data_IF_220999528437
#
_entry.id   IF_220999528437
#
_cell.length_a   1.000
_cell.length_b   1.000
_cell.length_c   1.000
_cell.angle_alpha   90.00
_cell.angle_beta   90.00
_cell.angle_gamma   90.00
#
_symmetry.space_group_name_H-M   'P 1'
#
loop_
_entity.id
_entity.type
_entity.pdbx_description
1 polymer ?
#
# COMPACT_ATOMS: atom_id res chain seq x y z
N UNK A 1 -48.87 -60.85 -6.89
CA UNK A 1 -49.77 -59.88 -6.34
C UNK A 1 -49.03 -58.74 -6.77
N UNK A 2 -49.50 -58.05 -7.43
CA UNK A 2 -51.19 -57.33 -7.60
C UNK A 2 -51.31 -55.95 -6.47
N UNK A 3 -51.46 -54.92 -6.37
CA UNK A 3 -51.76 -53.66 -6.64
C UNK A 3 -51.17 -52.70 -6.35
N UNK A 4 -51.37 -51.37 -6.92
CA UNK A 4 -52.27 -50.93 -8.01
C UNK A 4 -52.40 -49.48 -7.74
N UNK A 5 -52.46 -48.88 -9.21
CA UNK A 5 -52.57 -47.24 -9.69
C UNK A 5 -53.35 -46.38 -8.48
N UNK A 6 -53.14 -45.18 -8.80
CA UNK A 6 -53.63 -43.75 -8.29
C UNK A 6 -53.41 -42.97 -9.53
N UNK A 7 -54.15 -42.78 -10.57
CA UNK A 7 -54.77 -42.36 -11.44
C UNK A 7 -56.10 -40.92 -11.63
N UNK A 8 -55.43 -39.69 -12.14
CA UNK A 8 -56.54 -38.46 -12.56
C UNK A 8 -56.66 -37.40 -10.95
N UNK A 9 -55.86 -35.82 -11.21
CA UNK A 9 -56.97 -35.36 -11.83
C UNK A 9 -56.49 -34.16 -12.66
N UNK A 10 -56.98 -34.24 -13.90
CA UNK A 10 -56.74 -32.71 -14.63
C UNK A 10 -57.58 -31.85 -14.02
N UNK A 11 -57.82 -30.88 -13.56
CA UNK A 11 -58.13 -29.39 -14.10
C UNK A 11 -57.61 -28.42 -15.14
N UNK A 12 -58.34 -28.15 -16.00
CA UNK A 12 -58.53 -27.37 -17.01
C UNK A 12 -58.33 -25.72 -16.19
N UNK A 13 -57.65 -24.75 -16.79
CA UNK A 13 -57.95 -23.52 -17.43
C UNK A 13 -57.58 -22.63 -16.18
N UNK A 14 -56.27 -21.87 -16.50
CA UNK A 14 -56.23 -20.85 -16.89
C UNK A 14 -55.94 -20.05 -17.47
N UNK A 15 -55.31 -19.80 -18.59
CA UNK A 15 -54.73 -18.74 -19.80
C UNK A 15 -55.36 -17.40 -19.78
N UNK A 16 -54.13 -16.54 -18.55
CA UNK A 16 -54.54 -14.90 -18.33
C UNK A 16 -53.19 -15.10 -17.55
N UNK A 17 -52.38 -15.22 -17.91
CA UNK A 17 -51.15 -14.23 -17.05
C UNK A 17 -49.79 -14.17 -17.89
N UNK A 18 -49.88 -13.32 -19.05
CA UNK A 18 -48.41 -12.93 -19.88
C UNK A 18 -48.63 -11.35 -19.44
N UNK A 19 -47.81 -10.62 -18.03
CA UNK A 19 -46.90 -9.52 -17.93
C UNK A 19 -47.50 -9.58 -16.25
N UNK A 20 -46.13 -8.98 -15.79
CA UNK A 20 -45.11 -8.53 -16.58
C UNK A 20 -43.67 -9.03 -15.81
N UNK A 21 -43.06 -9.47 -16.59
CA UNK A 21 -41.59 -9.91 -15.35
C UNK A 21 -41.37 -8.59 -14.96
N UNK A 22 -40.94 -8.00 -13.70
CA UNK A 22 -40.63 -6.60 -12.86
C UNK A 22 -39.18 -6.33 -13.53
N UNK A 23 -38.94 -5.23 -13.87
CA UNK A 23 -37.70 -4.92 -14.18
C UNK A 23 -36.49 -5.27 -13.19
N UNK A 24 -36.91 -5.20 -12.12
CA UNK A 24 -36.46 -5.53 -10.81
C UNK A 24 -35.71 -7.04 -10.56
N UNK A 25 -36.47 -7.83 -11.23
CA UNK A 25 -35.89 -9.42 -10.99
C UNK A 25 -35.09 -9.44 -12.16
N UNK A 26 -35.09 -8.93 -13.48
CA UNK A 26 -33.89 -8.92 -14.86
C UNK A 26 -32.89 -8.23 -14.64
N UNK A 27 -33.05 -7.34 -13.39
CA UNK A 27 -31.59 -6.85 -12.93
C UNK A 27 -30.96 -7.63 -12.45
N UNK A 28 -31.69 -8.22 -11.44
CA UNK A 28 -30.72 -8.72 -10.26
C UNK A 28 -30.49 -10.55 -10.78
N UNK A 29 -31.31 -11.01 -11.53
CA UNK A 29 -30.37 -12.36 -12.41
C UNK A 29 -29.57 -12.01 -13.28
N UNK A 30 -29.50 -10.65 -13.86
CA UNK A 30 -28.12 -10.38 -15.07
C UNK A 30 -27.22 -10.00 -14.04
N UNK A 31 -27.25 -9.81 -12.50
CA UNK A 31 -26.29 -8.90 -12.06
C UNK A 31 -25.75 -10.87 -11.11
N UNK A 32 -26.65 -11.67 -11.03
CA UNK A 32 -25.99 -12.95 -10.49
C UNK A 32 -25.16 -13.81 -11.54
N UNK A 33 -25.72 -13.43 -12.55
CA UNK A 33 -24.61 -14.09 -14.19
C UNK A 33 -23.76 -13.83 -14.41
N UNK A 34 -23.73 -12.15 -14.09
CA UNK A 34 -22.35 -11.58 -13.89
C UNK A 34 -21.78 -11.79 -12.91
N UNK A 35 -22.03 -11.99 -12.05
CA UNK A 35 -21.14 -12.57 -10.72
C UNK A 35 -20.69 -13.50 -10.79
N UNK A 36 -21.51 -14.91 -11.49
CA UNK A 36 -21.22 -16.26 -11.93
C UNK A 36 -19.97 -16.32 -12.97
N UNK A 37 -20.14 -15.78 -13.93
CA UNK A 37 -19.21 -15.50 -14.99
C UNK A 37 -17.49 -14.75 -14.53
N UNK A 38 -17.49 -13.67 -13.76
CA UNK A 38 -16.06 -13.39 -13.34
C UNK A 38 -15.57 -14.38 -11.78
N UNK A 39 -16.51 -15.13 -11.31
CA UNK A 39 -16.27 -16.13 -10.54
C UNK A 39 -15.20 -17.48 -10.82
N UNK A 40 -16.23 -17.24 -12.04
CA UNK A 40 -15.60 -18.61 -13.19
C UNK A 40 -14.36 -18.41 -14.09
N UNK A 41 -14.12 -17.09 -14.26
CA UNK A 41 -13.33 -16.40 -14.51
C UNK A 41 -11.81 -15.86 -13.90
N UNK A 42 -11.64 -15.98 -11.90
CA UNK A 42 -10.80 -16.09 -11.30
C UNK A 42 -9.71 -17.42 -11.42
N UNK A 43 -10.24 -18.59 -11.35
CA UNK A 43 -9.43 -19.38 -11.51
C UNK A 43 -8.93 -19.89 -13.15
N UNK A 44 -9.05 -18.82 -14.10
CA UNK A 44 -8.21 -18.49 -14.94
C UNK A 44 -7.05 -17.54 -14.74
N UNK A 45 -7.03 -16.84 -14.04
CA UNK A 45 -5.80 -16.17 -13.25
C UNK A 45 -4.49 -16.30 -13.04
N UNK A 46 -3.55 -16.18 -13.84
CA UNK A 46 -2.27 -17.00 -13.42
C UNK A 46 -1.79 -17.26 -12.29
N UNK A 47 -2.38 -15.79 -11.15
CA UNK A 47 -1.87 -15.25 -9.85
C UNK A 47 -2.71 -16.58 -9.21
N UNK A 48 -3.82 -16.66 -9.65
CA UNK A 48 -4.41 -17.35 -8.33
C UNK A 48 -4.58 -19.00 -8.55
N UNK A 49 -4.33 -19.15 -9.90
CA UNK A 49 -3.97 -20.70 -10.35
C UNK A 49 -3.44 -21.57 -9.13
N UNK A 50 -4.21 -22.55 -8.55
CA UNK A 50 -3.15 -23.83 -7.84
C UNK A 50 -1.85 -24.38 -8.44
N UNK A 51 -1.12 -24.36 -7.40
CA UNK A 51 0.42 -24.61 -7.63
C UNK A 51 0.85 -25.50 -6.92
N UNK A 52 0.34 -26.84 -7.08
CA UNK A 52 0.36 -26.94 -5.45
C UNK A 52 2.35 -28.41 -5.40
N UNK A 53 2.91 -28.04 -6.52
CA UNK A 53 4.65 -28.25 -6.99
C UNK A 53 5.15 -27.26 -6.51
N UNK A 54 5.12 -26.21 -6.48
CA UNK A 54 6.17 -24.71 -6.01
C UNK A 54 6.46 -23.92 -4.56
N UNK A 55 6.67 -25.21 -3.90
CA UNK A 55 7.68 -24.90 -2.77
C UNK A 55 8.64 -24.63 -2.69
N UNK A 56 9.35 -24.82 -3.71
CA UNK A 56 11.16 -24.08 -3.69
C UNK A 56 10.80 -22.71 -4.69
N UNK A 57 11.72 -21.96 -4.36
CA UNK A 57 11.76 -20.39 -4.76
C UNK A 57 12.27 -20.34 -6.27
N UNK A 58 13.56 -21.16 -6.30
CA UNK A 58 13.92 -21.39 -7.66
C UNK A 58 13.48 -22.50 -8.89
N UNK A 59 13.54 -22.47 -9.94
CA UNK A 59 14.45 -21.55 -10.51
C UNK A 59 12.77 -20.07 -10.64
N UNK A 60 12.82 -18.81 -10.59
CA UNK A 60 12.50 -17.34 -10.53
C UNK A 60 11.73 -17.40 -11.97
N UNK A 61 10.19 -17.23 -11.79
CA UNK A 61 9.32 -17.20 -12.92
C UNK A 61 9.01 -15.62 -12.85
N UNK A 62 8.85 -14.81 -12.19
CA UNK A 62 8.23 -13.40 -11.64
C UNK A 62 9.21 -12.35 -11.55
N UNK A 63 10.61 -12.09 -11.92
CA UNK A 63 11.89 -11.31 -11.84
C UNK A 63 11.02 -10.09 -11.33
N UNK A 64 10.31 -9.28 -12.04
CA UNK A 64 9.37 -7.90 -11.86
C UNK A 64 9.19 -7.89 -10.08
N UNK A 65 8.48 -9.08 -10.00
CA UNK A 65 7.89 -9.28 -8.41
C UNK A 65 8.83 -9.26 -7.08
N UNK A 66 9.71 -10.41 -8.08
CA UNK A 66 10.85 -10.65 -6.96
C UNK A 66 11.59 -9.34 -6.58
N UNK A 67 12.17 -8.60 -7.93
CA UNK A 67 12.67 -7.12 -7.35
C UNK A 67 11.94 -6.38 -6.51
N UNK A 68 10.50 -6.53 -6.60
CA UNK A 68 10.19 -5.48 -5.44
C UNK A 68 9.93 -6.25 -3.84
N UNK A 69 10.20 -7.63 -3.99
CA UNK A 69 10.30 -8.29 -2.37
C UNK A 69 11.83 -7.51 -2.38
N UNK A 70 12.39 -7.99 -2.84
CA UNK A 70 14.04 -7.35 -2.82
C UNK A 70 14.32 -6.03 -2.28
N UNK A 71 13.36 -4.87 -2.73
CA UNK A 71 13.30 -3.59 -2.56
C UNK A 71 13.09 -3.80 -1.31
N UNK A 72 11.50 -4.49 -0.92
CA UNK A 72 11.22 -4.49 0.45
C UNK A 72 12.13 -4.70 1.74
N UNK A 73 12.58 -5.81 1.33
CA UNK A 73 14.40 -6.39 2.19
C UNK A 73 15.40 -5.28 2.60
N UNK A 74 15.67 -4.61 1.14
CA UNK A 74 16.40 -4.17 1.46
C UNK A 74 16.36 -2.41 2.30
N UNK A 75 14.81 -1.89 2.82
CA UNK A 75 14.28 -1.30 3.18
C UNK A 75 14.01 -1.83 5.11
N UNK A 76 14.61 -3.26 4.73
CA UNK A 76 14.16 -3.38 6.93
C UNK A 76 14.69 -1.97 7.86
N UNK A 77 13.87 -2.11 8.51
CA UNK A 77 14.07 -1.30 9.90
C UNK A 77 13.61 -2.10 11.21
N UNK A 78 13.88 -1.38 12.61
CA UNK A 78 13.08 -1.53 13.56
C UNK A 78 12.74 -0.47 14.62
N UNK A 79 12.12 -0.39 15.65
CA UNK A 79 11.26 0.40 16.07
C UNK A 79 12.97 0.94 16.78
N UNK A 80 13.51 0.46 17.21
CA UNK A 80 14.58 0.35 18.03
C UNK A 80 15.51 1.96 17.28
N UNK A 81 15.36 1.84 16.01
CA UNK A 81 16.84 2.69 15.08
C UNK A 81 15.99 4.40 15.48
N UNK A 82 14.53 4.34 15.97
CA UNK A 82 14.23 5.77 16.04
C UNK A 82 14.10 6.33 17.34
N UNK A 83 14.85 7.32 17.22
CA UNK A 83 15.24 8.18 18.78
C UNK A 83 14.19 9.01 18.98
N UNK A 84 13.27 8.56 20.23
CA UNK A 84 12.34 9.55 20.76
C UNK A 84 12.66 10.69 22.10
N UNK A 85 13.39 10.49 22.09
CA UNK A 85 14.49 10.86 23.33
C UNK A 85 14.07 13.11 23.48
N UNK A 86 13.92 13.40 22.13
CA UNK A 86 13.67 14.73 22.00
C UNK A 86 12.28 15.36 21.71
N UNK A 87 11.73 14.46 21.58
CA UNK A 87 10.22 14.51 20.95
C UNK A 87 9.25 15.34 22.08
N UNK A 88 9.36 14.56 23.51
CA UNK A 88 8.32 14.87 24.30
C UNK A 88 8.41 16.73 24.49
N UNK A 89 9.91 16.71 24.59
CA UNK A 89 10.43 18.53 24.72
C UNK A 89 9.68 19.29 23.54
N UNK A 90 9.66 18.71 22.64
CA UNK A 90 8.78 19.35 21.23
C UNK A 90 7.11 19.34 21.06
N UNK A 91 6.70 18.19 21.80
CA UNK A 91 4.94 17.97 21.90
C UNK A 91 4.75 18.84 23.52
N UNK A 92 5.40 18.82 24.05
CA UNK A 92 5.00 20.20 25.13
C UNK A 92 4.86 21.66 24.63
N UNK A 93 5.87 22.23 23.15
CA UNK A 93 5.61 23.50 22.82
C UNK A 93 4.91 23.36 22.60
N UNK A 94 3.91 22.08 21.56
CA UNK A 94 2.64 22.51 20.50
C UNK A 94 1.50 23.39 21.55
N UNK A 95 1.32 23.57 20.83
CA UNK A 95 -0.55 23.89 20.97
C UNK A 95 -1.82 22.76 20.92
N UNK A 96 -2.53 23.07 21.91
CA UNK A 96 -3.68 21.65 22.08
C UNK A 96 -3.93 21.72 20.70
N UNK A 97 -4.26 22.38 19.72
CA UNK A 97 -4.70 21.67 18.80
C UNK A 97 -3.95 21.02 17.55
N UNK A 98 -2.56 21.33 17.55
CA UNK A 98 -1.54 20.71 17.18
C UNK A 98 -1.40 19.42 17.86
N UNK A 99 -1.62 19.21 19.16
CA UNK A 99 -1.39 17.90 19.74
C UNK A 99 -2.68 16.76 19.46
N UNK A 100 -3.95 17.76 19.41
CA UNK A 100 -4.76 17.25 19.41
C UNK A 100 -5.15 16.65 18.10
N UNK A 101 -4.30 17.49 17.16
CA UNK A 101 -4.39 16.89 15.53
C UNK A 101 -3.92 15.41 15.60
N UNK A 102 -2.37 15.46 16.05
CA UNK A 102 -1.74 14.64 16.18
C UNK A 102 -1.63 13.31 16.56
N UNK A 103 -2.13 13.24 17.81
CA UNK A 103 -3.00 12.36 18.63
C UNK A 103 -4.28 11.57 18.19
N UNK A 104 -5.03 12.51 17.11
CA UNK A 104 -5.91 11.58 16.40
C UNK A 104 -5.13 11.17 15.13
N UNK A 105 -4.81 11.59 14.37
CA UNK A 105 -3.50 10.61 13.42
C UNK A 105 -2.73 9.49 13.92
N UNK A 106 -2.08 9.49 14.83
CA UNK A 106 -1.48 8.64 15.57
C UNK A 106 -2.64 7.23 16.00
N UNK A 107 -3.73 7.85 16.50
CA UNK A 107 -5.06 6.83 16.92
C UNK A 107 -5.45 6.08 15.31
N UNK A 108 -5.56 6.96 14.61
CA UNK A 108 -5.89 6.19 13.09
C UNK A 108 -5.01 5.02 12.58
N UNK A 109 -4.09 5.33 12.98
CA UNK A 109 -2.56 3.99 12.19
C UNK A 109 -2.91 3.31 13.00
N UNK A 110 -2.83 3.61 14.18
CA UNK A 110 -2.33 2.46 15.65
C UNK A 110 -3.61 1.15 15.43
N UNK A 111 -4.56 2.09 14.93
CA UNK A 111 -5.80 0.88 14.54
C UNK A 111 -5.52 0.52 13.11
N UNK A 112 -5.31 1.22 12.04
CA UNK A 112 -5.52 0.67 10.95
C UNK A 112 -4.75 -0.57 10.22
N UNK A 113 -3.46 -0.48 10.72
CA UNK A 113 -1.98 -1.36 10.04
C UNK A 113 -2.53 -2.86 10.41
N UNK A 114 -3.39 -3.07 11.78
CA UNK A 114 -4.31 -4.57 12.03
C UNK A 114 -5.18 -4.56 11.55
N UNK A 115 -5.84 -3.74 10.90
CA UNK A 115 -7.28 -4.43 9.82
C UNK A 115 -6.20 -4.41 8.12
N UNK A 116 -5.14 -3.90 7.78
CA UNK A 116 -4.49 -4.71 6.93
C UNK A 116 -3.87 -5.70 6.94
N UNK A 117 -2.99 -5.84 7.79
CA UNK A 117 -2.46 -7.70 8.28
C UNK A 117 -3.83 -8.46 8.04
N UNK A 118 -4.79 -8.33 8.91
CA UNK A 118 -5.94 -9.36 8.80
C UNK A 118 -5.92 -9.60 7.59
N UNK A 119 -6.01 -8.88 6.41
CA UNK A 119 -6.29 -8.84 4.93
C UNK A 119 -4.87 -9.33 4.34
N UNK A 120 -4.23 -9.14 4.91
CA UNK A 120 -2.51 -10.16 4.07
C UNK A 120 -2.49 -11.46 4.47
N UNK A 121 -3.29 -11.84 5.37
CA UNK A 121 -2.62 -13.08 6.68
C UNK A 121 -3.95 -13.41 6.06
N UNK A 122 -5.29 -13.30 6.02
CA UNK A 122 -6.35 -14.38 6.15
C UNK A 122 -6.97 -14.35 4.73
N UNK A 123 -6.31 -13.39 3.21
CA UNK A 123 -6.50 -13.44 2.23
C UNK A 123 -5.51 -13.39 1.44
N UNK A 124 -4.99 -12.28 1.30
CA UNK A 124 -4.20 -12.21 -0.10
C UNK A 124 -2.93 -13.51 -0.10
N UNK A 125 -2.29 -13.06 0.99
CA UNK A 125 -1.01 -14.40 1.18
C UNK A 125 -1.87 -15.72 1.15
N UNK A 126 -2.76 -15.61 0.80
CA UNK A 126 -4.00 -17.62 0.97
C UNK A 126 -4.15 -17.22 -0.48
N UNK A 127 -4.33 -16.77 -1.27
CA UNK A 127 -5.40 -16.78 -2.35
C UNK A 127 -4.16 -16.57 -3.37
N UNK A 128 -3.16 -15.72 -3.35
CA UNK A 128 -2.10 -15.98 -4.11
C UNK A 128 -0.94 -16.83 -4.26
N UNK A 129 -0.87 -17.46 -5.76
CA UNK A 129 -0.08 -19.40 -5.43
C UNK A 129 1.05 -18.92 -6.56
N UNK A 130 1.85 -17.27 -6.55
CA UNK A 130 2.80 -17.41 -6.83
C UNK A 130 3.93 -16.95 -6.11
N UNK A 131 5.21 -17.87 -5.62
CA UNK A 131 5.75 -17.75 -4.51
C UNK A 131 6.52 -16.65 -4.61
N UNK A 132 7.02 -15.83 -5.31
CA UNK A 132 7.36 -14.80 -5.33
C UNK A 132 6.41 -13.55 -5.34
N UNK A 133 5.06 -13.53 -5.15
CA UNK A 133 4.49 -12.47 -4.29
C UNK A 133 4.30 -13.03 -3.11
N UNK A 134 3.97 -14.60 -2.13
CA UNK A 134 3.76 -14.61 -1.13
C UNK A 134 5.04 -14.13 -0.52
N UNK A 135 6.50 -14.24 -1.01
CA UNK A 135 7.29 -13.47 0.00
C UNK A 135 7.33 -12.02 -0.02
N UNK A 136 7.12 -11.40 -0.90
CA UNK A 136 7.02 -10.18 -0.68
C UNK A 136 5.85 -9.75 0.67
N UNK A 137 4.79 -10.60 0.56
CA UNK A 137 3.34 -10.34 1.45
C UNK A 137 3.86 -10.73 3.00
N UNK A 138 4.70 -11.57 2.91
CA UNK A 138 5.04 -12.39 4.14
C UNK A 138 6.28 -10.98 4.67
N UNK A 139 6.85 -10.42 3.81
CA UNK A 139 7.56 -9.49 4.46
C UNK A 139 6.77 -8.31 4.82
N UNK A 140 5.94 -7.90 3.64
CA UNK A 140 4.79 -6.69 3.79
C UNK A 140 4.25 -7.26 5.54
N UNK A 141 3.51 -8.24 6.10
CA UNK A 141 3.07 -8.83 6.97
C UNK A 141 3.99 -8.62 8.23
N UNK A 142 4.96 -8.56 7.92
CA UNK A 142 6.63 -8.06 9.25
C UNK A 142 6.48 -6.51 9.21
N UNK A 143 6.58 -6.06 8.39
CA UNK A 143 6.91 -4.49 8.40
C UNK A 143 5.79 -3.98 9.12
N UNK A 144 4.40 -4.31 8.26
CA UNK A 144 2.68 -3.75 9.55
C UNK A 144 2.85 -4.00 10.57
N UNK A 145 3.03 -5.11 11.28
CA UNK A 145 3.79 -5.39 12.81
C UNK A 145 4.59 -4.30 13.32
N UNK A 146 5.86 -3.93 12.90
CA UNK A 146 6.96 -3.24 13.19
C UNK A 146 5.87 -1.39 13.02
N UNK A 147 5.14 -1.31 11.73
CA UNK A 147 4.27 -0.10 11.94
C UNK A 147 3.57 0.16 13.20
N UNK A 148 2.91 -0.74 13.37
CA UNK A 148 2.06 -1.07 14.44
C UNK A 148 2.62 -0.71 16.00
N UNK A 149 3.51 -1.50 16.20
CA UNK A 149 4.42 -1.30 17.31
C UNK A 149 4.85 0.01 17.11
N UNK A 150 5.76 0.59 16.42
CA UNK A 150 6.16 2.11 15.93
C UNK A 150 5.26 3.22 16.64
N UNK A 151 3.26 2.75 15.82
CA UNK A 151 2.57 3.92 15.96
C UNK A 151 1.99 3.87 17.79
N UNK A 152 2.11 2.58 18.27
CA UNK A 152 2.09 2.14 19.88
C UNK A 152 2.59 2.77 21.12
N UNK A 153 4.18 2.88 20.22
CA UNK A 153 5.54 3.39 20.92
C UNK A 153 5.10 4.78 20.91
N UNK A 154 5.08 5.37 19.84
CA UNK A 154 4.69 6.98 19.52
C UNK A 154 3.26 7.66 21.03
N UNK A 155 2.09 6.89 20.53
CA UNK A 155 1.35 7.02 21.43
C UNK A 155 1.58 6.93 23.37
N UNK A 156 1.98 5.91 23.16
CA UNK A 156 2.72 5.43 24.77
C UNK A 156 3.93 6.92 25.52
N UNK A 157 4.79 6.85 24.24
CA UNK A 157 5.49 8.36 24.34
C UNK A 157 5.02 9.65 24.48
N UNK A 158 3.97 9.86 24.04
CA UNK A 158 3.17 11.48 23.84
C UNK A 158 2.07 11.60 24.91
N UNK A 159 1.83 10.59 25.12
CA UNK A 159 0.02 10.56 25.66
C UNK A 159 0.21 9.84 27.03
N UNK A 160 0.71 10.99 27.98
CA UNK A 160 1.03 10.44 29.42
C UNK A 160 -0.33 10.03 30.71
N UNK A 161 -1.54 10.99 30.13
CA UNK A 161 -2.67 10.01 30.65
C UNK A 161 -3.19 8.69 30.36
N UNK A 162 -3.50 7.94 31.02
CA UNK A 162 -3.88 6.59 30.52
C UNK A 162 -5.23 6.32 29.97
N UNK A 163 -5.94 7.21 30.54
CA UNK A 163 -7.21 7.53 30.17
C UNK A 163 -7.72 7.74 28.57
N UNK A 164 -6.84 8.87 28.29
CA UNK A 164 -6.77 9.09 26.85
C UNK A 164 -6.12 8.32 26.16
N UNK A 165 -4.99 7.76 26.48
CA UNK A 165 -4.34 6.61 25.83
C UNK A 165 -5.35 4.93 25.25
N UNK A 166 -6.05 4.94 26.54
CA UNK A 166 -7.03 4.01 25.95
C UNK A 166 -8.13 4.23 25.08
N UNK A 167 -8.60 5.55 25.45
CA UNK A 167 -9.44 6.30 24.33
C UNK A 167 -8.98 6.06 22.97
N UNK A 168 -7.57 6.19 22.53
CA UNK A 168 -6.84 6.42 21.44
C UNK A 168 -6.47 5.49 20.59
N UNK A 169 -6.46 4.00 21.61
CA UNK A 169 -5.87 2.81 21.14
C UNK A 169 -7.51 2.28 20.96
N UNK A 170 -8.50 2.40 21.59
CA UNK A 170 -9.84 2.07 20.84
C UNK A 170 -10.80 3.07 19.73
N UNK A 171 -9.89 3.57 19.02
CA UNK A 171 -10.38 4.99 18.19
C UNK A 171 -11.63 4.58 17.31
N UNK A 172 -11.25 2.91 16.76
CA UNK A 172 -12.46 2.79 15.78
C UNK A 172 -13.73 2.74 16.55
N UNK A 173 -13.90 2.85 17.90
CA UNK A 173 -15.35 2.45 18.48
C UNK A 173 -15.34 3.53 18.94
N UNK A 174 -14.54 4.43 19.41
CA UNK A 174 -14.53 6.25 19.80
C UNK A 174 -14.86 7.44 19.02
N UNK A 175 -13.72 7.26 17.81
CA UNK A 175 -14.28 8.00 16.91
C UNK A 175 -15.01 8.05 15.12
N UNK A 176 -16.08 8.69 14.80
CA UNK A 176 -16.81 8.33 13.65
C UNK A 176 -16.03 8.32 12.44
N UNK A 177 -15.17 9.49 12.36
CA UNK A 177 -14.29 9.44 11.27
C UNK A 177 -13.11 8.41 10.82
N UNK A 178 -13.23 7.80 11.92
CA UNK A 178 -11.63 6.37 12.04
C UNK A 178 -12.67 5.27 11.76
N UNK A 179 -13.63 5.28 13.05
CA UNK A 179 -14.93 3.89 12.53
C UNK A 179 -14.92 4.26 10.51
N UNK A 180 -15.50 5.37 10.09
CA UNK A 180 -15.98 5.47 8.45
C UNK A 180 -14.46 4.58 7.66
N UNK A 181 -13.88 4.65 7.97
CA UNK A 181 -12.37 4.46 7.24
C UNK A 181 -11.97 3.13 7.34
N UNK A 182 -11.85 2.64 8.72
CA UNK A 182 -12.21 1.09 9.55
C UNK A 182 -13.72 0.46 8.31
N UNK A 183 -14.65 0.75 8.49
CA UNK A 183 -15.78 0.06 8.12
C UNK A 183 -15.50 -0.27 6.65
N UNK A 184 -14.97 0.62 5.88
CA UNK A 184 -14.85 0.94 4.34
C UNK A 184 -13.78 -0.38 4.61
N UNK A 185 -12.64 -0.47 4.81
CA UNK A 185 -11.64 -1.65 4.97
C UNK A 185 -12.14 -2.76 5.13
N UNK A 186 -12.32 -2.67 5.99
CA UNK A 186 -12.78 -4.14 6.68
C UNK A 186 -14.18 -4.80 5.68
N UNK A 187 -14.81 -4.07 5.19
CA UNK A 187 -16.32 -4.51 4.08
C UNK A 187 -15.54 -4.94 2.89
N UNK A 188 -13.94 -4.93 2.46
CA UNK A 188 -13.50 -5.36 1.34
C UNK A 188 -12.83 -6.53 1.60
N UNK A 189 -12.48 -7.07 3.14
CA UNK A 189 -12.00 -8.32 3.53
C UNK A 189 -13.14 -8.99 3.61
N UNK A 190 -14.01 -8.63 4.62
CA UNK A 190 -15.21 -9.87 4.33
C UNK A 190 -15.98 -9.74 3.57
N UNK A 191 -16.32 -8.98 2.01
CA UNK A 191 -16.72 -9.38 0.79
C UNK A 191 -16.61 -10.28 0.09
N UNK A 192 -16.94 -11.41 0.01
CA UNK A 192 -16.87 -12.96 -0.56
C UNK A 192 -17.24 -12.71 -2.02
N UNK A 193 -18.24 -11.08 -2.40
CA UNK A 193 -18.45 -11.69 -3.62
C UNK A 193 -17.58 -10.83 -4.64
N UNK A 194 -16.62 -10.07 -3.82
CA UNK A 194 -16.02 -8.78 -4.39
C UNK A 194 -14.37 -9.93 -5.02
N UNK A 195 -14.23 -9.73 -5.89
CA UNK A 195 -13.28 -10.27 -6.82
C UNK A 195 -11.87 -10.08 -6.52
N UNK A 196 -10.85 -10.63 -6.76
CA UNK A 196 -9.44 -10.23 -6.39
C UNK A 196 -9.05 -8.84 -7.26
N UNK A 197 -9.47 -8.62 -8.20
CA UNK A 197 -9.72 -7.61 -8.48
C UNK A 197 -9.68 -6.01 -7.92
N UNK A 198 -10.93 -6.60 -7.46
CA UNK A 198 -11.44 -5.16 -6.52
C UNK A 198 -10.97 -5.15 -5.37
N UNK A 199 -10.46 -6.04 -4.51
CA UNK A 199 -9.62 -5.91 -3.70
C UNK A 199 -8.70 -6.01 -4.01
N UNK A 200 -7.61 -5.56 -4.66
CA UNK A 200 -6.48 -5.65 -4.90
C UNK A 200 -6.58 -4.28 -4.93
N UNK A 201 -7.67 -3.41 -6.39
CA UNK A 201 -7.53 -2.15 -6.11
C UNK A 201 -8.32 -1.03 -4.74
N UNK A 202 -9.09 -1.74 -3.71
CA UNK A 202 -8.74 -1.34 -2.90
C UNK A 202 -8.35 -1.40 -2.05
N UNK A 203 -7.37 -2.22 -1.56
CA UNK A 203 -6.15 -2.39 -0.54
C UNK A 203 -5.31 -1.56 -1.09
N UNK A 204 -4.99 -0.97 -2.65
CA UNK A 204 -3.93 -0.07 -2.91
C UNK A 204 -4.75 1.50 -2.23
N UNK A 205 -6.00 1.22 -2.49
CA UNK A 205 -6.65 2.58 -1.83
C UNK A 205 -6.52 3.16 -0.47
N UNK A 206 -6.41 1.72 0.21
CA UNK A 206 -5.95 1.87 1.87
C UNK A 206 -4.50 2.42 1.89
N UNK A 207 -3.41 1.68 1.15
CA UNK A 207 -2.33 1.83 1.62
C UNK A 207 -1.59 3.34 1.10
N UNK A 208 -2.09 3.75 0.13
CA UNK A 208 -2.38 4.63 -0.65
C UNK A 208 -3.24 6.21 -0.17
N UNK A 209 -4.34 5.97 -0.26
CA UNK A 209 -5.23 7.11 0.00
C UNK A 209 -5.44 7.22 1.33
N UNK A 210 -5.38 5.88 2.24
CA UNK A 210 -6.23 6.70 3.53
C UNK A 210 -4.97 7.30 4.72
N UNK A 211 -3.86 7.11 4.00
CA UNK A 211 -2.47 7.24 4.56
C UNK A 211 -2.11 8.79 4.24
N UNK A 212 -2.46 9.13 3.14
CA UNK A 212 -1.91 10.78 2.21
C UNK A 212 -2.12 11.80 2.89
N UNK A 213 -2.96 11.89 3.52
CA UNK A 213 -3.57 13.18 4.53
C UNK A 213 -2.50 13.28 5.97
N UNK A 214 -2.94 12.13 6.40
CA UNK A 214 -1.79 12.50 7.49
C UNK A 214 -0.10 12.29 7.21
N UNK A 215 -0.02 11.63 6.35
CA UNK A 215 1.95 11.59 6.32
C UNK A 215 1.77 12.86 5.74
N UNK A 216 1.50 13.57 5.08
CA UNK A 216 1.47 15.19 4.55
C UNK A 216 1.60 15.79 5.80
N UNK A 217 0.54 16.06 6.80
CA UNK A 217 0.66 16.61 7.85
C UNK A 217 1.83 16.35 8.59
N UNK A 218 2.03 14.91 8.94
CA UNK A 218 3.81 14.93 9.65
C UNK A 218 5.20 15.68 9.04
N UNK A 219 5.19 15.35 7.82
CA UNK A 219 5.79 16.09 6.67
C UNK A 219 6.02 17.49 7.32
N UNK A 220 4.73 18.25 7.49
CA UNK A 220 4.52 19.50 7.49
C UNK A 220 4.93 20.16 8.87
N UNK A 221 4.86 19.31 9.71
CA UNK A 221 5.77 19.34 11.24
C UNK A 221 7.46 19.17 11.19
N UNK A 222 7.90 18.25 10.13
CA UNK A 222 9.38 18.09 9.56
C UNK A 222 9.73 19.81 9.13
N UNK A 223 9.00 20.19 8.10
CA UNK A 223 9.50 21.70 8.02
C UNK A 223 9.30 22.37 9.01
N UNK A 224 8.71 22.34 10.30
CA UNK A 224 8.86 23.16 11.32
C UNK A 224 10.06 23.03 12.17
N UNK A 225 10.93 21.36 11.99
CA UNK A 225 11.78 21.13 12.41
C UNK A 225 11.40 20.43 13.98
N UNK A 226 9.61 20.32 13.95
CA UNK A 226 9.53 19.71 15.41
C UNK A 226 9.21 18.15 15.17
N UNK A 227 9.67 17.68 16.16
CA UNK A 227 8.77 16.32 16.70
C UNK A 227 10.38 15.07 15.83
N UNK A 228 11.35 15.10 16.03
CA UNK A 228 12.56 14.72 15.11
C UNK A 228 11.93 13.02 15.09
N UNK A 229 11.83 12.38 15.94
CA UNK A 229 11.67 11.15 16.33
C UNK A 229 9.94 10.57 15.24
N UNK A 230 8.76 11.66 15.32
CA UNK A 230 7.42 11.71 14.56
C UNK A 230 8.04 11.47 13.15
N UNK A 231 8.62 12.41 12.84
CA UNK A 231 8.66 12.73 11.13
C UNK A 231 9.61 11.95 11.01
N UNK A 232 10.84 11.21 11.44
CA UNK A 232 11.89 9.91 10.98
C UNK A 232 11.03 8.71 10.89
N UNK A 233 10.37 8.08 11.87
CA UNK A 233 9.30 7.09 11.95
C UNK A 233 8.39 6.98 10.73
N UNK A 234 7.84 8.50 10.66
CA UNK A 234 6.99 9.00 9.07
C UNK A 234 7.98 8.58 7.79
N UNK A 235 8.64 9.08 7.91
CA UNK A 235 9.62 8.99 6.37
C UNK A 235 9.83 7.05 6.14
N UNK A 236 9.97 6.34 7.17
CA UNK A 236 10.34 5.19 6.82
C UNK A 236 8.83 4.59 6.44
N UNK A 237 8.05 4.70 7.27
CA UNK A 237 6.28 4.25 7.07
C UNK A 237 6.20 4.73 6.07
N UNK A 238 6.29 5.57 5.57
CA UNK A 238 5.13 6.72 4.20
C UNK A 238 6.34 5.66 2.90
N UNK A 239 7.66 5.34 3.23
CA UNK A 239 8.44 4.75 2.11
C UNK A 239 8.14 3.56 1.82
N UNK A 240 7.49 2.56 3.58
CA UNK A 240 6.91 1.27 2.92
C UNK A 240 5.51 1.15 2.72
N UNK A 241 4.87 2.27 2.51
CA UNK A 241 3.48 2.46 2.23
C UNK A 241 3.37 2.73 0.69
N UNK A 242 4.65 3.34 0.44
CA UNK A 242 4.64 3.56 -1.32
C UNK A 242 4.96 2.60 -1.21
N UNK A 243 5.78 1.30 -0.73
CA UNK A 243 6.05 0.14 -2.02
C UNK A 243 5.26 -0.95 -1.68
N UNK A 244 4.38 -0.61 -0.90
CA UNK A 244 3.05 -1.64 -1.01
C UNK A 244 2.04 -1.21 -1.76
N UNK A 245 1.85 0.15 -1.88
CA UNK A 245 0.74 0.61 -2.97
C UNK A 245 1.28 -0.15 -4.69
N UNK A 246 2.44 0.80 -4.68
CA UNK A 246 2.78 0.26 -6.37
C UNK A 246 3.27 -1.26 -6.04
N UNK A 247 3.37 -2.27 -5.19
CA UNK A 247 3.31 -3.49 -5.37
C UNK A 247 1.54 -4.30 -5.84
N UNK A 248 0.67 -3.45 -4.86
CA UNK A 248 -0.52 -3.50 -5.31
C UNK A 248 -1.19 -3.71 -6.91
N UNK A 249 -0.33 -2.60 -7.46
CA UNK A 249 -0.58 -1.85 -8.91
C UNK A 249 0.33 -2.85 -9.53
N UNK A 250 1.21 -3.58 -9.20
CA UNK A 250 1.77 -4.19 -9.78
C UNK A 250 1.35 -5.85 -9.99
N UNK A 251 0.62 -6.03 -9.00
CA UNK A 251 -0.43 -7.55 -8.66
C UNK A 251 -1.58 -7.30 -9.73
N UNK A 252 -2.15 -6.05 -9.53
CA UNK A 252 -3.17 -5.25 -10.70
C UNK A 252 -2.51 -5.41 -11.92
N UNK A 253 -1.32 -5.17 -12.64
CA UNK A 253 -0.78 -5.34 -13.35
C UNK A 253 -0.49 -6.83 -14.44
N UNK A 254 -0.30 -7.80 -13.30
CA UNK A 254 -0.50 -9.41 -13.83
C UNK A 254 -1.99 -9.92 -13.38
N UNK A 255 -3.39 -9.45 -13.01
CA UNK A 255 -4.28 -9.68 -13.47
C UNK A 255 -4.66 -10.07 -15.00
N UNK A 256 -5.16 -10.69 -15.56
CA UNK A 256 -6.22 -11.22 -17.11
C UNK A 256 -7.18 -10.20 -17.15
N UNK A 257 -8.47 -10.32 -16.60
CA UNK A 257 -9.44 -9.66 -16.31
C UNK A 257 -9.52 -8.48 -15.33
N UNK A 258 -8.99 -7.33 -16.27
CA UNK A 258 -9.17 -6.37 -15.72
C UNK A 258 -10.23 -5.69 -15.24
N UNK A 259 -10.75 -5.15 -14.78
CA UNK A 259 -12.16 -4.27 -14.08
C UNK A 259 -12.61 -3.04 -15.54
N UNK A 260 -13.08 -2.74 -15.52
CA UNK A 260 -13.65 -1.83 -15.57
C UNK A 260 -13.01 -0.05 -15.52
N UNK A 261 -12.79 0.70 -16.36
CA UNK A 261 -12.39 1.70 -15.74
C UNK A 261 -13.18 2.35 -14.71
N UNK A 262 -14.59 2.66 -14.99
CA UNK A 262 -15.65 2.95 -14.01
C UNK A 262 -15.62 2.74 -12.77
N UNK A 263 -16.04 1.14 -12.60
CA UNK A 263 -16.00 0.62 -11.34
C UNK A 263 -14.43 0.76 -10.44
N UNK A 264 -13.17 0.93 -10.95
CA UNK A 264 -11.83 1.65 -10.54
C UNK A 264 -12.43 2.58 -10.00
N UNK A 265 -12.35 3.70 -11.03
CA UNK A 265 -13.12 5.04 -10.61
C UNK A 265 -13.93 5.09 -9.19
N UNK A 266 -14.60 4.63 -9.35
CA UNK A 266 -15.45 4.29 -8.33
C UNK A 266 -15.06 3.60 -6.77
N UNK A 267 -14.69 3.02 -6.94
CA UNK A 267 -13.56 2.53 -5.74
C UNK A 267 -13.22 3.62 -5.24
N UNK A 268 -11.81 3.85 -6.37
CA UNK A 268 -11.33 5.26 -5.53
C UNK A 268 -11.86 6.81 -5.65
N UNK A 269 -13.03 6.61 -5.95
CA UNK A 269 -13.66 8.23 -5.56
C UNK A 269 -14.42 8.00 -4.16
N UNK A 270 -14.72 6.71 -4.04
CA UNK A 270 -15.41 6.19 -2.31
C UNK A 270 -13.61 6.60 -1.58
N UNK A 271 -12.97 6.25 -1.54
CA UNK A 271 -11.86 6.33 -0.84
C UNK A 271 -11.69 7.69 -0.49
N UNK A 272 -11.23 8.43 -2.27
CA UNK A 272 -11.20 9.64 -1.67
C UNK A 272 -11.95 10.66 -1.01
N UNK A 273 -13.31 10.79 -1.37
CA UNK A 273 -14.50 10.99 -0.60
C UNK A 273 -14.23 10.74 1.17
N UNK A 274 -13.96 9.71 1.70
CA UNK A 274 -13.90 9.16 3.06
C UNK A 274 -12.58 10.14 3.42
N UNK A 275 -11.55 9.83 2.38
CA UNK A 275 -9.97 10.83 3.34
C UNK A 275 -10.51 12.12 3.12
N UNK A 276 -10.76 12.87 2.59
CA UNK A 276 -11.19 14.35 2.19
C UNK A 276 -12.57 14.31 3.38
N UNK A 277 -13.18 13.54 3.83
CA UNK A 277 -13.79 13.51 5.07
C UNK A 277 -13.55 13.43 6.54
N UNK A 278 -12.43 12.74 6.47
CA UNK A 278 -11.77 12.60 7.98
C UNK A 278 -10.68 13.67 7.83
N UNK A 279 -9.97 13.97 6.62
CA UNK A 279 -9.04 15.51 6.79
C UNK A 279 -10.00 16.51 7.08
N UNK A 280 -10.87 16.87 7.05
CA UNK A 280 -11.88 18.08 7.47
C UNK A 280 -12.48 17.84 8.79
N UNK A 281 -12.32 16.79 9.63
CA UNK A 281 -12.71 16.94 10.40
C UNK A 281 -11.42 17.01 11.40
N UNK A 282 -10.19 16.14 11.34
CA UNK A 282 -9.22 16.27 12.18
C UNK A 282 -8.33 17.89 11.93
N UNK A 283 -8.31 18.05 10.91
CA UNK A 283 -7.44 19.66 10.64
C UNK A 283 -8.43 20.96 10.89
N UNK A 284 -8.89 21.65 12.19
CA UNK A 284 -9.48 22.76 11.56
C UNK A 284 -9.47 23.84 10.69
N UNK A 285 -10.12 23.45 9.53
CA UNK A 285 -10.07 24.55 8.09
C UNK A 285 -10.07 25.82 8.35
N UNK A 286 -10.28 26.27 9.25
CA UNK A 286 -10.47 27.53 9.78
C UNK A 286 -9.37 28.34 10.40
N UNK A 287 -8.98 26.92 11.23
CA UNK A 287 -7.59 27.78 11.57
C UNK A 287 -5.97 27.37 11.34
N UNK A 288 -5.74 26.34 10.12
CA UNK A 288 -4.98 25.65 9.49
C UNK A 288 -5.52 25.31 8.21
N UNK A 289 -5.74 26.73 7.46
CA UNK A 289 -6.35 27.08 5.70
C UNK A 289 -5.17 26.25 4.86
N UNK A 290 -3.94 26.27 5.68
CA UNK A 290 -2.58 26.17 4.41
C UNK A 290 -2.63 24.07 4.78
N UNK A 291 -2.66 23.53 5.91
CA UNK A 291 -2.22 22.15 5.80
C UNK A 291 -3.35 21.57 5.59
N UNK A 292 -4.86 22.04 5.14
CA UNK A 292 -5.60 21.12 4.39
C UNK A 292 -5.41 21.19 3.29
N UNK A 293 -5.28 22.69 3.05
CA UNK A 293 -5.15 22.60 1.13
C UNK A 293 -3.67 22.13 0.91
N UNK A 294 -2.95 21.42 1.33
CA UNK A 294 -1.79 20.42 0.87
C UNK A 294 -2.50 19.64 1.55
N UNK A 295 -3.07 18.53 2.63
CA UNK A 295 -3.49 17.63 2.59
C UNK A 295 -4.71 16.79 1.31
N UNK A 296 -5.26 18.32 1.43
CA UNK A 296 -6.74 18.10 0.10
C UNK A 296 -5.46 17.85 -1.15
N UNK A 297 -4.64 18.74 -1.75
CA UNK A 297 -3.91 18.31 -3.06
C UNK A 297 -2.97 16.90 -2.66
N UNK A 298 -2.79 16.31 -1.71
CA UNK A 298 -2.34 15.34 -1.91
C UNK A 298 -2.80 13.92 -1.69
N UNK A 299 -4.09 13.95 -1.44
CA UNK A 299 -5.21 12.91 -1.51
C UNK A 299 -5.90 13.25 -3.46
N UNK A 300 -5.76 14.22 -3.69
CA UNK A 300 -6.60 14.61 -5.38
C UNK A 300 -5.19 14.15 -6.18
N UNK A 301 -3.64 14.04 -5.77
CA UNK A 301 -2.55 13.50 -6.43
C UNK A 301 -2.56 12.43 -6.85
N UNK A 302 -2.55 11.81 -5.36
CA UNK A 302 -3.03 10.11 -5.55
C UNK A 302 -3.68 9.67 -5.89
N UNK A 303 -5.25 9.75 -6.18
CA UNK A 303 -6.34 9.71 -6.86
C UNK A 303 -6.01 9.68 -8.29
N UNK A 304 -5.38 11.16 -9.19
CA UNK A 304 -5.14 10.56 -10.37
C UNK A 304 -3.67 9.81 -10.31
N UNK A 305 -2.60 9.78 -9.57
CA UNK A 305 -1.59 8.60 -10.17
C UNK A 305 -2.24 6.95 -10.06
N UNK A 306 -3.11 6.71 -9.23
CA UNK A 306 -4.12 5.71 -9.37
C UNK A 306 -4.65 5.36 -10.29
N UNK A 307 -5.37 6.24 -11.09
CA UNK A 307 -6.22 6.18 -11.98
C UNK A 307 -5.60 5.95 -13.78
N UNK A 308 -4.37 6.83 -13.59
CA UNK A 308 -3.27 7.19 -14.83
C UNK A 308 -2.30 5.65 -14.55
N UNK A 309 -2.04 5.19 -13.67
CA UNK A 309 -0.80 3.86 -13.40
C UNK A 309 -2.15 2.65 -13.74
N UNK A 310 -2.77 2.45 -13.59
CA UNK A 310 -4.03 1.41 -14.06
C UNK A 310 -4.46 1.57 -15.54
N UNK A 311 -4.28 2.80 -15.97
CA UNK A 311 -4.50 2.83 -17.68
C UNK A 311 -3.14 2.46 -18.73
N UNK A 312 -3.16 1.13 -19.05
CA UNK A 312 -2.54 0.64 -19.98
C UNK A 312 -2.43 1.67 -21.55
N UNK A 313 -1.11 1.82 -21.85
CA UNK A 313 -1.15 2.60 -23.06
C UNK A 313 -2.36 1.95 -24.21
N UNK A 314 -3.10 2.86 -24.85
CA UNK A 314 -3.81 2.70 -26.09
C UNK A 314 -2.99 2.30 -27.35
N UNK A 315 -2.89 0.98 -27.62
CA UNK A 315 -2.33 1.44 -29.15
C UNK A 315 -3.03 1.97 -30.15
N UNK A 316 -2.24 3.00 -30.52
CA UNK A 316 -2.46 3.73 -31.70
C UNK A 316 -0.64 3.90 -32.66
N UNK A 317 -0.38 2.68 -33.05
CA UNK A 317 0.26 2.71 -34.69
C UNK A 317 1.49 3.94 -34.89
N UNK A 318 3.00 3.13 -34.45
CA UNK A 318 3.74 3.28 -35.40
C UNK A 318 4.68 1.98 -34.93
N UNK A 319 5.22 1.64 -36.10
CA UNK A 319 6.60 0.24 -35.61
C UNK A 319 7.95 1.20 -35.95
N UNK A 320 9.13 0.84 -34.70
CA UNK A 320 10.07 -0.51 -34.63
C UNK A 320 10.68 -0.38 -33.57
N UNK A 321 11.17 -1.26 -33.15
CA UNK A 321 12.98 -1.53 -32.58
C UNK A 321 12.69 -1.48 -30.84
N UNK A 322 12.57 -2.75 -30.62
CA UNK A 322 13.22 -3.51 -29.07
C UNK A 322 13.49 -2.37 -27.99
N UNK A 323 12.96 -2.79 -26.82
CA UNK A 323 13.26 -2.82 -24.93
C UNK A 323 13.42 -1.49 -24.54
N UNK A 324 12.66 -1.17 -24.25
CA UNK A 324 12.92 -0.10 -22.80
C UNK A 324 11.85 -0.30 -21.65
N UNK A 325 12.38 0.24 -20.60
CA UNK A 325 11.42 0.20 -19.26
C UNK A 325 10.55 1.18 -18.99
N UNK A 326 9.87 0.94 -18.53
CA UNK A 326 8.81 1.68 -17.77
C UNK A 326 8.58 2.35 -17.08
N UNK A 327 9.44 3.72 -17.57
CA UNK A 327 9.44 4.89 -16.86
C UNK A 327 8.31 5.75 -16.36
N UNK A 328 8.44 5.96 -14.86
CA UNK A 328 7.13 6.86 -14.35
C UNK A 328 8.29 8.58 -14.66
N UNK A 329 7.46 8.71 -15.12
CA UNK A 329 7.11 10.19 -15.66
C UNK A 329 6.16 10.92 -14.83
N UNK A 330 6.78 11.23 -13.48
CA UNK A 330 6.59 12.00 -12.66
C UNK A 330 6.13 13.15 -13.31
N UNK A 331 4.36 13.84 -13.19
CA UNK A 331 4.40 15.31 -13.60
C UNK A 331 4.75 16.13 -12.86
N UNK A 332 5.99 17.47 -13.29
CA UNK A 332 6.10 18.75 -13.42
C UNK A 332 6.57 19.09 -11.39
N UNK A 333 7.13 19.71 -11.45
CA UNK A 333 7.62 21.04 -10.60
C UNK A 333 6.56 21.93 -10.11
N UNK A 334 5.96 21.81 -9.17
CA UNK A 334 6.15 22.85 -7.91
C UNK A 334 6.36 22.82 -6.64
N UNK A 335 6.97 23.97 -6.01
CA UNK A 335 7.56 23.83 -4.50
C UNK A 335 6.47 23.16 -3.68
N UNK A 336 5.37 22.68 -4.11
CA UNK A 336 4.26 21.67 -2.99
C UNK A 336 5.03 20.55 -3.03
N UNK A 337 5.21 20.12 -4.41
CA UNK A 337 6.04 18.09 -4.09
C UNK A 337 7.20 17.89 -3.84
N UNK A 338 7.88 18.93 -3.11
CA UNK A 338 8.94 18.61 -2.58
C UNK A 338 8.74 18.03 -1.46
N UNK A 339 7.42 18.05 -0.43
CA UNK A 339 7.56 17.33 0.48
C UNK A 339 6.81 15.77 0.62
N UNK A 340 6.59 15.30 -0.73
CA UNK A 340 6.02 13.84 -1.41
C UNK A 340 7.26 13.24 -2.26
N UNK A 341 8.65 14.59 -2.26
CA UNK A 341 9.32 13.32 -3.44
C UNK A 341 11.00 12.89 -2.36
N UNK A 342 10.18 12.63 -1.51
CA UNK A 342 11.28 11.46 -1.05
C UNK A 342 11.06 10.01 -0.96
N UNK A 343 10.93 9.75 -2.73
CA UNK A 343 11.04 8.59 -3.02
C UNK A 343 11.47 8.65 -4.58
N UNK A 344 12.84 8.07 -4.65
CA UNK A 344 13.43 7.64 -5.68
C UNK A 344 14.51 9.08 -5.87
N UNK A 345 15.47 9.29 -5.15
CA UNK A 345 17.00 9.09 -5.69
C UNK A 345 17.62 8.12 -5.19
N UNK A 346 17.90 7.40 -6.17
CA UNK A 346 18.95 6.36 -5.96
C UNK A 346 20.60 6.99 -5.88
N UNK A 347 21.04 6.27 -4.64
CA UNK A 347 22.75 6.38 -4.46
C UNK A 347 22.85 4.92 -3.97
N UNK A 348 23.74 4.54 -5.00
CA UNK A 348 24.56 4.55 -5.88
C UNK A 348 25.02 3.62 -7.55
N UNK A 349 24.93 4.38 -8.00
CA UNK A 349 25.39 3.59 -9.99
C UNK A 349 25.04 3.03 -10.58
N UNK A 350 24.74 3.82 -11.73
CA UNK A 350 24.57 2.56 -12.99
C UNK A 350 26.04 3.65 -13.54
N UNK A 351 27.34 2.89 -13.33
CA UNK A 351 28.57 3.48 -13.65
C UNK A 351 28.49 3.73 -15.18
N UNK A 352 29.08 4.00 -16.36
CA UNK A 352 29.38 4.11 -17.39
C UNK A 352 28.32 3.37 -18.52
N UNK A 353 28.28 4.86 -19.27
CA UNK A 353 27.74 4.42 -20.26
C UNK A 353 27.04 5.78 -20.84
N UNK A 354 27.12 6.61 -21.55
CA UNK A 354 27.87 7.34 -22.76
C UNK A 354 28.84 8.41 -22.77
N UNK A 355 30.18 8.09 -23.46
CA UNK A 355 30.72 9.65 -23.61
C UNK A 355 30.21 10.52 -24.62
N UNK A 356 30.68 11.42 -24.30
CA UNK A 356 31.20 12.94 -25.48
C UNK A 356 29.91 13.62 -25.63
N UNK A 357 29.70 15.69 -25.52
CA UNK A 357 30.23 16.60 -26.20
C UNK A 357 28.90 17.16 -25.67
N UNK A 358 28.54 18.56 -25.71
CA UNK A 358 29.57 19.79 -25.43
C UNK A 358 29.00 20.71 -24.97
N UNK A 359 30.04 21.28 -24.22
CA UNK A 359 29.68 22.88 -24.33
C UNK A 359 28.94 23.86 -22.85
N UNK A 360 30.12 23.87 -21.78
CA UNK A 360 30.66 25.58 -20.87
C UNK A 360 29.77 26.13 -20.18
N UNK A 361 30.22 26.61 -19.22
CA UNK A 361 29.56 27.28 -18.17
C UNK A 361 29.15 27.13 -16.41
N UNK A 362 29.91 27.42 -15.71
CA UNK A 362 30.87 27.91 -14.98
C UNK A 362 30.93 27.56 -13.57
N UNK A 363 31.98 27.44 -13.33
CA UNK A 363 32.39 26.81 -11.45
C UNK A 363 31.62 28.44 -10.44
N UNK A 364 31.26 27.78 -9.55
CA UNK A 364 31.76 28.51 -8.54
C UNK A 364 31.21 28.23 -6.85
N UNK A 365 31.71 27.30 -5.93
CA UNK A 365 31.64 26.99 -4.43
C UNK A 365 30.73 25.36 -4.29
N UNK A 366 31.91 24.83 -4.37
CA UNK A 366 31.98 23.18 -3.67
C UNK A 366 33.29 23.58 -2.33
N UNK A 367 33.02 23.40 -1.19
CA UNK A 367 33.71 23.00 0.11
C UNK A 367 32.94 23.23 1.53
N UNK A 368 32.73 22.20 2.01
CA UNK A 368 32.94 21.18 2.41
C UNK A 368 32.21 20.09 3.54
N UNK A 369 32.04 18.40 3.15
CA UNK A 369 32.01 18.21 4.46
C UNK A 369 32.74 16.70 4.09
N UNK A 370 34.21 16.85 5.42
CA UNK A 370 34.87 16.03 5.18
C UNK A 370 33.85 15.24 5.95
N UNK A 371 34.04 13.94 5.46
CA UNK A 371 33.54 12.18 6.60
C UNK A 371 34.99 11.31 6.71
N UNK A 372 35.01 11.04 7.71
CA UNK A 372 36.06 9.86 8.75
C UNK A 372 36.73 8.90 7.31
N UNK A 373 38.00 8.72 7.98
CA UNK A 373 38.83 7.87 6.68
C UNK A 373 38.58 6.84 5.94
N UNK A 374 38.65 6.04 5.36
CA UNK A 374 38.26 4.60 5.17
C UNK A 374 39.35 3.84 5.71
N UNK A 375 39.06 2.59 6.35
CA UNK A 375 40.23 1.48 6.87
C UNK A 375 40.01 0.39 5.66
N UNK A 376 41.97 0.90 5.57
CA UNK A 376 42.96 0.22 4.46
C UNK A 376 42.40 -1.79 4.88
N UNK A 377 41.79 -2.47 3.89
CA UNK A 377 41.82 -3.53 3.11
C UNK A 377 43.47 -3.87 1.85
N UNK A 378 44.31 -4.09 2.54
CA UNK A 378 45.44 -4.37 1.91
C UNK A 378 44.89 -5.75 0.75
N UNK A 379 45.97 -5.91 -0.28
CA UNK A 379 46.08 -7.02 -1.69
C UNK A 379 45.86 -8.29 -1.23
N UNK A 380 44.79 -9.09 -2.23
CA UNK A 380 44.46 -10.54 -1.69
C UNK A 380 45.94 -11.70 -1.98
N UNK A 381 46.52 -12.11 -0.79
CA UNK A 381 47.13 -13.04 -0.68
C UNK A 381 45.92 -14.22 -1.12
N UNK A 382 47.15 -15.33 -2.06
CA UNK A 382 46.38 -16.99 -2.27
C UNK A 382 46.02 -18.02 -1.32
N UNK A 383 45.24 -18.72 -1.96
CA UNK A 383 44.54 -19.97 -1.35
C UNK A 383 45.72 -20.70 -0.48
N UNK A 384 45.88 -21.03 1.19
CA UNK A 384 46.47 -21.89 0.86
C UNK A 384 45.95 -22.96 2.00
N UNK A 385 45.80 -24.05 1.60
CA UNK A 385 44.83 -25.51 2.03
C UNK A 385 45.58 -25.69 2.99
N UNK A 386 44.70 -26.07 4.46
CA UNK A 386 45.66 -26.18 5.65
C UNK A 386 44.68 -27.47 5.96
N UNK A 387 45.45 -29.02 5.61
CA UNK A 387 44.91 -29.86 5.98
C UNK A 387 44.51 -30.75 7.57
N UNK A 388 43.45 -30.44 8.15
CA UNK A 388 43.41 -30.75 9.49
C UNK A 388 42.94 -32.13 9.58
N UNK A 389 44.36 -33.06 10.29
CA UNK A 389 44.07 -34.42 11.13
C UNK A 389 44.51 -34.00 12.31
N UNK A 390 43.92 -35.39 12.69
CA UNK A 390 43.44 -35.39 14.06
C UNK A 390 44.62 -35.65 14.89
N UNK A 391 44.77 -35.33 16.35
CA UNK A 391 45.24 -35.55 17.31
C UNK A 391 45.05 -35.62 18.48
N UNK A 392 44.16 -35.44 19.50
CA UNK A 392 44.03 -36.91 20.68
C UNK A 392 45.55 -36.31 21.37
N UNK A 393 44.92 -36.43 23.10
CA UNK A 393 45.70 -36.24 24.03
C UNK A 393 46.84 -35.40 24.49
N UNK A 394 46.76 -34.94 25.67
CA UNK A 394 46.36 -35.34 27.13
C UNK A 394 45.91 -34.39 28.11
#
# INVERSE_FOLDING_TARGET
MTLGEIQVNHKAGNKENMGVVQEKDGKKLVQEVEKLSVRSNEQEEPLLKENPNRFVIFPLTHHDIWAFYKKAVASFWTVEEVDLAKDMADWEKMNDNERFFISRVLAFFAASDGIVNENLVERFSQEVQVPEARFFYGFQIAIENIHSEMYSKLIETYIRDEQERNLLFNAIFEFPCIKKKADWALKWIADHDACFAERVIAFAAVEGIFFSGSFAAIFWLKKRGLMPGLTHSNELISRDEGLHRDFACLMYSHIKNKLSQERIHSIIKDAVTIEQGYSRLTSDSRKYPSLTKRINVCVTTYQRGLTSDVALPTQRGRQSCMTLPIQIQCIRNDESAQAVHVTARTLVDVIKITMERDTQIGDDDVEGWQAWPPVDLGPPGGLVVSDRRHMATV
#
